data_IF_623075666101
#
_entry.id   IF_623075666101
#
_cell.length_a   1.000
_cell.length_b   1.000
_cell.length_c   1.000
_cell.angle_alpha   90.00
_cell.angle_beta   90.00
_cell.angle_gamma   90.00
#
_symmetry.space_group_name_H-M   'P 1'
#
loop_
_entity.id
_entity.type
_entity.pdbx_description
1 polymer ?
#
# COMPACT_ATOMS: atom_id res chain seq x y z
N UNK A 1 -22.91 -47.97 -44.50
CA UNK A 1 -21.82 -47.66 -43.74
C UNK A 1 -21.54 -46.09 -43.61
N UNK A 2 -20.29 -45.65 -44.76
CA UNK A 2 -19.96 -44.37 -44.47
C UNK A 2 -20.93 -43.17 -44.01
N UNK A 3 -21.78 -42.73 -44.78
CA UNK A 3 -22.83 -41.64 -44.22
C UNK A 3 -23.09 -41.70 -42.70
N UNK A 4 -23.48 -43.24 -41.92
CA UNK A 4 -23.41 -42.53 -40.83
C UNK A 4 -22.13 -42.45 -40.05
N UNK A 5 -20.89 -42.55 -40.52
CA UNK A 5 -19.80 -42.47 -39.89
C UNK A 5 -19.35 -40.17 -40.25
N UNK A 6 -19.67 -40.19 -41.35
CA UNK A 6 -19.94 -38.73 -41.46
C UNK A 6 -20.63 -37.86 -40.57
N UNK A 7 -22.26 -38.16 -40.90
CA UNK A 7 -22.72 -37.57 -39.46
C UNK A 7 -22.07 -37.94 -38.15
N UNK A 8 -21.59 -38.78 -37.48
CA UNK A 8 -21.49 -39.45 -36.45
C UNK A 8 -20.10 -37.96 -35.85
N UNK A 9 -19.32 -38.10 -37.01
CA UNK A 9 -18.32 -37.05 -36.99
C UNK A 9 -18.32 -35.55 -36.64
N UNK A 10 -19.57 -34.72 -37.35
CA UNK A 10 -20.41 -34.40 -37.82
C UNK A 10 -20.92 -33.30 -36.07
N UNK A 11 -21.66 -34.01 -35.47
CA UNK A 11 -22.28 -34.31 -34.40
C UNK A 11 -20.96 -33.76 -33.35
N UNK A 12 -20.08 -34.65 -33.22
CA UNK A 12 -18.43 -34.90 -32.32
C UNK A 12 -17.68 -33.32 -32.77
N UNK A 13 -17.55 -32.96 -33.49
CA UNK A 13 -17.28 -31.43 -33.57
C UNK A 13 -18.08 -30.51 -33.40
N UNK A 14 -19.29 -30.45 -33.65
CA UNK A 14 -20.38 -29.68 -32.74
C UNK A 14 -19.98 -29.74 -31.74
N UNK A 15 -19.93 -30.44 -30.56
CA UNK A 15 -20.09 -30.92 -29.29
C UNK A 15 -19.11 -30.24 -28.50
N UNK A 16 -17.66 -30.68 -29.49
CA UNK A 16 -16.29 -29.95 -28.88
C UNK A 16 -16.10 -28.63 -29.14
N UNK A 17 -16.77 -27.91 -30.50
CA UNK A 17 -17.05 -26.76 -30.82
C UNK A 17 -17.69 -25.86 -29.55
N UNK A 18 -19.32 -26.62 -28.95
CA UNK A 18 -19.54 -25.74 -27.99
C UNK A 18 -19.03 -26.14 -27.08
N UNK A 19 -18.68 -27.03 -26.50
CA UNK A 19 -17.66 -27.31 -25.34
C UNK A 19 -16.81 -26.16 -25.23
N UNK A 20 -15.91 -25.56 -26.49
CA UNK A 20 -14.71 -24.85 -26.44
C UNK A 20 -15.42 -23.18 -26.38
N UNK A 21 -16.30 -23.30 -27.14
CA UNK A 21 -16.68 -21.52 -26.86
C UNK A 21 -17.66 -21.16 -25.39
N UNK A 22 -18.04 -22.57 -24.27
CA UNK A 22 -18.18 -21.96 -23.61
C UNK A 22 -16.89 -22.39 -22.61
N UNK A 23 -16.04 -23.01 -22.54
CA UNK A 23 -15.05 -22.67 -21.51
C UNK A 23 -14.21 -21.17 -22.03
N UNK A 24 -14.04 -20.81 -23.45
CA UNK A 24 -13.77 -19.48 -23.45
C UNK A 24 -14.40 -18.34 -22.96
N UNK A 25 -15.91 -18.10 -23.07
CA UNK A 25 -16.77 -17.38 -22.40
C UNK A 25 -16.92 -17.49 -20.41
N UNK A 26 -16.49 -18.32 -19.75
CA UNK A 26 -15.85 -18.88 -18.78
C UNK A 26 -14.58 -18.31 -18.28
N UNK A 27 -13.61 -18.14 -19.51
CA UNK A 27 -12.44 -17.73 -18.94
C UNK A 27 -12.61 -16.13 -19.02
N UNK A 28 -13.54 -15.89 -19.67
CA UNK A 28 -13.94 -14.00 -20.06
C UNK A 28 -14.06 -13.41 -18.93
N UNK A 29 -15.29 -14.09 -18.15
CA UNK A 29 -15.99 -13.83 -17.56
C UNK A 29 -14.76 -13.57 -16.36
N UNK A 30 -14.34 -14.72 -15.74
CA UNK A 30 -13.63 -14.63 -14.52
C UNK A 30 -12.46 -13.58 -14.91
N UNK A 31 -12.04 -13.65 -15.96
CA UNK A 31 -10.92 -12.61 -16.20
C UNK A 31 -11.55 -11.45 -16.12
N UNK A 32 -12.30 -11.03 -16.35
CA UNK A 32 -13.22 -9.65 -15.92
C UNK A 32 -13.17 -9.62 -14.69
N UNK A 33 -14.07 -10.77 -13.69
CA UNK A 33 -14.17 -10.43 -12.63
C UNK A 33 -12.80 -10.37 -12.02
N UNK A 34 -11.54 -11.07 -12.42
CA UNK A 34 -10.38 -10.62 -11.43
C UNK A 34 -9.64 -9.33 -11.94
N UNK A 35 -9.98 -9.03 -13.15
CA UNK A 35 -9.68 -7.39 -13.58
C UNK A 35 -10.22 -6.51 -12.18
N UNK A 36 -11.54 -6.38 -12.67
CA UNK A 36 -12.26 -6.04 -11.29
C UNK A 36 -12.13 -5.44 -10.01
N UNK A 37 -11.44 -6.80 -9.30
CA UNK A 37 -11.11 -7.26 -8.38
C UNK A 37 -9.84 -6.71 -8.27
N UNK A 38 -8.92 -6.72 -8.85
CA UNK A 38 -7.67 -5.91 -8.96
C UNK A 38 -7.30 -4.47 -9.11
N UNK A 39 -9.08 -4.25 -9.76
CA UNK A 39 -9.59 -2.79 -9.63
C UNK A 39 -9.64 -1.58 -8.30
N UNK A 40 -10.38 -2.62 -7.28
CA UNK A 40 -11.04 -2.34 -6.38
C UNK A 40 -9.79 -2.38 -5.23
N UNK A 41 -8.75 -3.75 -5.11
CA UNK A 41 -7.56 -3.56 -4.69
C UNK A 41 -7.00 -2.09 -4.50
N UNK A 42 -6.22 -2.05 -6.07
CA UNK A 42 -5.74 -0.57 -6.33
C UNK A 42 -6.17 0.57 -6.07
N UNK A 43 -7.88 0.83 -5.49
CA UNK A 43 -8.62 2.07 -5.02
C UNK A 43 -8.05 1.74 -3.24
N UNK A 44 -8.13 0.52 -2.64
CA UNK A 44 -8.25 0.23 -1.28
C UNK A 44 -7.03 0.85 -1.02
N UNK A 45 -5.39 0.27 -1.80
CA UNK A 45 -4.35 0.71 -1.39
C UNK A 45 -3.87 1.85 -1.78
N UNK A 46 -4.27 2.65 -2.78
CA UNK A 46 -4.36 4.34 -3.15
C UNK A 46 -5.06 4.94 -1.61
N UNK A 47 -6.02 4.54 -0.86
CA UNK A 47 -6.55 5.32 0.11
C UNK A 47 -5.58 5.06 1.23
N UNK A 48 -5.23 3.50 1.40
CA UNK A 48 -4.20 3.83 2.11
C UNK A 48 -3.18 4.22 2.44
N UNK A 49 -2.20 4.80 1.11
CA UNK A 49 -0.73 5.42 0.78
C UNK A 49 -1.47 6.73 1.06
N UNK A 50 -2.95 7.54 0.96
CA UNK A 50 -2.78 9.09 1.20
C UNK A 50 -3.23 8.70 2.64
N UNK A 51 -3.86 7.96 3.85
CA UNK A 51 -3.70 7.71 5.09
C UNK A 51 -2.60 8.00 5.66
N UNK A 52 -1.19 6.74 5.07
CA UNK A 52 0.11 6.47 5.18
C UNK A 52 0.67 8.22 5.66
N UNK A 53 0.75 8.47 4.18
CA UNK A 53 1.43 10.17 4.04
C UNK A 53 0.93 11.07 4.77
N UNK A 54 -0.64 11.38 4.77
CA UNK A 54 -1.18 11.58 5.95
C UNK A 54 -0.49 11.72 7.60
N UNK A 55 -0.38 10.57 8.00
CA UNK A 55 -0.12 10.08 8.98
C UNK A 55 1.16 10.39 9.88
N UNK A 56 2.27 10.41 8.53
CA UNK A 56 3.51 10.60 8.44
C UNK A 56 3.51 11.55 8.64
N UNK A 57 3.05 13.09 7.77
CA UNK A 57 3.27 14.09 7.60
C UNK A 57 2.62 14.78 9.30
N UNK A 58 1.72 14.18 9.78
CA UNK A 58 1.69 14.82 11.20
C UNK A 58 2.52 14.48 12.73
N UNK A 59 3.02 13.62 12.08
CA UNK A 59 4.41 12.58 13.30
C UNK A 59 5.46 13.27 12.69
N UNK A 60 5.87 13.83 11.63
CA UNK A 60 6.88 14.71 11.52
C UNK A 60 6.53 16.35 12.22
N UNK A 61 5.37 16.75 11.94
CA UNK A 61 5.16 18.41 12.74
C UNK A 61 5.11 17.93 14.17
N UNK A 62 4.31 16.95 14.90
CA UNK A 62 4.40 16.94 16.05
C UNK A 62 6.09 16.62 16.60
N UNK A 63 7.03 15.94 15.94
CA UNK A 63 8.43 15.74 15.93
C UNK A 63 9.13 16.79 16.04
N UNK A 64 8.69 17.76 15.41
CA UNK A 64 9.40 18.80 14.98
C UNK A 64 8.85 20.02 16.23
N UNK A 65 7.93 20.52 16.51
CA UNK A 65 7.16 20.81 17.44
C UNK A 65 7.60 20.69 19.10
N UNK A 66 7.94 18.89 19.32
CA UNK A 66 8.55 18.44 20.70
C UNK A 66 10.06 18.94 20.61
N UNK A 67 10.48 18.82 19.54
CA UNK A 67 12.12 19.59 19.21
C UNK A 67 11.99 20.87 19.24
N UNK A 68 11.25 21.93 18.93
CA UNK A 68 11.64 23.08 19.49
C UNK A 68 10.63 23.72 20.67
N UNK A 69 9.96 22.77 21.36
CA UNK A 69 9.58 22.88 23.39
C UNK A 69 10.47 22.62 23.99
N UNK A 70 11.54 21.65 23.53
CA UNK A 70 12.51 20.58 24.55
C UNK A 70 13.70 22.16 24.20
N UNK A 71 13.99 22.28 22.90
CA UNK A 71 14.85 23.79 22.68
C UNK A 71 14.61 24.91 23.79
N UNK A 72 13.07 25.30 23.53
CA UNK A 72 12.65 26.46 24.37
C UNK A 72 12.67 25.97 26.21
N UNK A 73 12.62 24.79 26.53
CA UNK A 73 13.21 24.44 27.67
C UNK A 73 14.47 24.68 28.71
N UNK A 74 15.38 24.82 27.40
CA UNK A 74 16.66 25.17 27.49
C UNK A 74 17.34 26.30 27.90
N UNK A 75 16.28 27.14 27.07
CA UNK A 75 16.33 28.66 27.14
C UNK A 75 16.12 29.32 28.55
N UNK A 76 14.23 28.91 28.51
CA UNK A 76 13.92 29.48 29.71
C UNK A 76 14.92 28.61 31.10
N UNK A 77 15.75 27.84 30.71
CA UNK A 77 16.85 27.49 32.20
C UNK A 77 17.91 28.12 32.02
N UNK A 78 18.52 28.97 31.40
CA UNK A 78 19.53 30.52 31.27
C UNK A 78 20.45 29.35 30.56
N UNK A 79 20.66 28.17 30.31
CA UNK A 79 21.93 27.29 30.18
C UNK A 79 22.70 27.76 28.63
N UNK A 80 24.15 27.66 28.55
CA UNK A 80 24.38 28.05 26.93
C UNK A 80 25.68 27.07 26.80
N UNK A 81 26.18 26.86 26.05
CA UNK A 81 27.27 26.13 25.60
C UNK A 81 28.68 26.22 27.05
N UNK A 82 28.87 25.02 27.65
CA UNK A 82 29.85 25.31 28.70
C UNK A 82 29.76 25.42 29.81
N UNK A 83 27.98 25.92 30.22
CA UNK A 83 27.54 25.77 31.44
C UNK A 83 25.85 25.40 31.38
N UNK A 84 26.07 24.27 30.65
CA UNK A 84 24.38 23.45 30.93
C UNK A 84 24.81 22.49 32.22
N UNK A 85 23.50 22.65 33.11
CA UNK A 85 22.84 21.25 33.77
C UNK A 85 22.87 19.92 33.04
N UNK A 86 22.66 18.95 33.69
CA UNK A 86 22.39 17.72 33.39
C UNK A 86 21.05 17.38 32.73
N UNK A 87 19.87 18.34 33.17
CA UNK A 87 18.88 18.08 32.10
C UNK A 87 18.88 19.31 30.77
N UNK A 88 19.67 19.81 30.79
CA UNK A 88 19.89 20.26 29.55
C UNK A 88 21.16 19.50 28.77
N UNK A 89 21.64 18.78 29.01
CA UNK A 89 22.74 17.95 28.66
C UNK A 89 22.14 17.19 27.87
N UNK A 90 21.27 16.32 28.78
CA UNK A 90 20.22 15.26 28.22
C UNK A 90 19.58 15.68 27.35
N UNK A 91 19.05 16.76 27.33
CA UNK A 91 18.22 17.15 26.15
C UNK A 91 18.52 17.03 24.76
N UNK A 92 19.67 17.57 24.94
CA UNK A 92 20.88 17.71 23.73
C UNK A 92 21.39 16.29 23.35
N UNK A 93 21.59 15.54 24.02
CA UNK A 93 21.85 14.60 23.70
C UNK A 93 20.91 13.30 22.89
N UNK A 94 19.30 13.55 23.83
CA UNK A 94 18.61 13.15 23.05
C UNK A 94 18.06 13.98 21.73
N UNK A 95 18.45 15.33 21.34
CA UNK A 95 18.04 16.08 20.31
C UNK A 95 19.02 15.53 19.03
N UNK A 96 20.19 15.12 19.68
CA UNK A 96 21.51 14.61 18.87
C UNK A 96 21.56 13.23 18.20
N UNK A 97 20.77 12.57 18.71
CA UNK A 97 21.10 11.06 18.31
C UNK A 97 19.78 11.10 17.01
N UNK A 98 18.89 11.85 16.90
CA UNK A 98 17.62 11.87 16.36
C UNK A 98 18.15 12.91 14.86
N UNK A 99 19.46 13.16 15.16
CA UNK A 99 20.37 13.68 13.29
C UNK A 99 21.25 12.71 12.75
N UNK A 100 20.87 11.04 13.49
CA UNK A 100 21.96 10.29 12.49
C UNK A 100 21.01 9.42 11.88
#
# INVERSE_FOLDING_TARGET
MKKVAVSLNEALWEKRLRSNLSTIEDIRIDGLNDLRAMQDDFHHWQTVLISLQENYQALLAQNKRLKSMLLGSIDECYCWPGNRCDRCTKIIELLGDFVR
#
